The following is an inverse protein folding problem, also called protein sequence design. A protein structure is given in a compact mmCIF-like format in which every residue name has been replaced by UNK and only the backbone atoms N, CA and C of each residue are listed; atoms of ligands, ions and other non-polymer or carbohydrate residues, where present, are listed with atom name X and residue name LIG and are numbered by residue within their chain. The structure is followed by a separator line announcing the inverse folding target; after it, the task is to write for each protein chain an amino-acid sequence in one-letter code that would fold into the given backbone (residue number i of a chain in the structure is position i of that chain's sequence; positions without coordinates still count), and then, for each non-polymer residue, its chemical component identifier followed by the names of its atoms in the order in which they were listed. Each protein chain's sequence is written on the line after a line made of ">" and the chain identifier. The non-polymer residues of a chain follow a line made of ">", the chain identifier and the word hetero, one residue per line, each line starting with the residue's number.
data_IF_360909238986
#
_entry.id   IF_360909238986
#
_cell.length_a   1.000
_cell.length_b   1.000
_cell.length_c   1.000
_cell.angle_alpha   90.00
_cell.angle_beta   90.00
_cell.angle_gamma   90.00
#
_symmetry.space_group_name_H-M   'P 1'
#
loop_
_entity.id
_entity.type
_entity.pdbx_description
1 polymer ?
#
# COMPACT_ATOMS: atom_id res chain seq x y z
N UNK A 1 12.93 -39.82 8.41
CA UNK A 1 12.35 -38.73 8.87
C UNK A 1 10.75 -39.24 9.21
N UNK A 2 10.07 -38.77 10.12
CA UNK A 2 8.43 -39.37 10.53
C UNK A 2 8.38 -38.08 9.45
N UNK A 3 7.20 -38.50 8.81
CA UNK A 3 6.29 -37.61 8.31
C UNK A 3 5.23 -36.94 9.27
N UNK A 4 5.57 -35.10 9.14
CA UNK A 4 4.46 -34.72 10.59
C UNK A 4 3.05 -34.92 10.35
N UNK A 5 2.60 -35.81 11.31
CA UNK A 5 0.82 -35.92 11.05
C UNK A 5 0.10 -34.36 11.04
N UNK A 6 0.13 -33.55 11.56
CA UNK A 6 0.38 -32.34 11.47
C UNK A 6 -0.44 -31.24 10.03
N UNK A 7 -0.74 -31.74 9.10
CA UNK A 7 -0.54 -31.08 7.52
C UNK A 7 -1.50 -29.58 7.74
N UNK A 8 -0.77 -28.53 7.72
CA UNK A 8 -1.53 -27.41 7.48
C UNK A 8 -2.21 -27.10 6.16
N UNK A 9 -3.23 -26.36 6.23
CA UNK A 9 -4.24 -26.18 5.25
C UNK A 9 -2.85 -25.58 3.79
N UNK A 10 -3.31 -25.88 2.63
CA UNK A 10 -2.49 -25.44 1.49
C UNK A 10 -1.85 -23.86 1.57
N UNK A 11 -3.43 -23.00 1.43
CA UNK A 11 -3.15 -21.76 1.70
C UNK A 11 -2.65 -20.72 2.40
N UNK A 12 -1.89 -21.77 3.72
CA UNK A 12 -1.03 -20.88 4.65
C UNK A 12 0.54 -21.85 4.60
N UNK A 13 0.63 -23.21 3.70
CA UNK A 13 1.50 -23.84 3.66
C UNK A 13 2.47 -23.60 2.86
N UNK A 14 2.47 -22.19 1.97
CA UNK A 14 3.74 -21.61 1.65
C UNK A 14 5.24 -21.66 2.10
N UNK A 15 6.45 -22.02 1.77
CA UNK A 15 7.64 -21.96 2.07
C UNK A 15 8.57 -21.18 0.92
N UNK A 16 7.84 -20.29 0.07
CA UNK A 16 8.93 -19.30 -0.47
C UNK A 16 9.09 -18.37 0.35
N UNK A 17 10.52 -17.96 0.74
CA UNK A 17 10.71 -16.81 1.64
C UNK A 17 10.45 -15.31 0.61
N UNK A 18 9.92 -14.57 1.49
CA UNK A 18 8.99 -13.47 1.08
C UNK A 18 9.92 -12.16 1.35
N UNK A 19 9.94 -11.23 0.15
CA UNK A 19 10.75 -9.95 0.30
C UNK A 19 11.43 -9.78 1.89
N UNK A 20 10.34 -9.63 2.45
CA UNK A 20 10.73 -8.89 4.04
C UNK A 20 11.81 -9.98 4.56
N UNK A 21 11.02 -11.35 4.72
CA UNK A 21 12.68 -12.40 5.31
C UNK A 21 13.82 -12.15 4.62
N UNK A 22 14.48 -12.18 3.14
CA UNK A 22 15.15 -11.60 2.62
C UNK A 22 16.00 -10.54 2.98
N UNK A 23 15.61 -9.85 3.24
CA UNK A 23 15.99 -8.18 2.87
C UNK A 23 15.73 -8.17 4.88
N UNK A 24 15.59 -8.70 5.93
CA UNK A 24 15.76 -8.67 7.00
C UNK A 24 17.38 -9.23 7.24
N UNK A 25 16.93 -10.70 6.22
CA UNK A 25 18.11 -11.41 6.93
C UNK A 25 19.70 -10.68 6.06
N UNK A 26 19.55 -10.16 5.16
CA UNK A 26 20.77 -9.43 4.57
C UNK A 26 21.24 -7.94 5.81
N UNK A 27 20.04 -7.80 6.11
CA UNK A 27 20.33 -5.92 7.27
C UNK A 27 20.46 -6.62 8.29
N UNK A 28 20.51 -7.98 9.07
CA UNK A 28 20.98 -8.83 9.98
C UNK A 28 22.50 -9.23 9.66
N UNK A 29 22.60 -9.80 8.72
CA UNK A 29 23.91 -10.38 8.41
C UNK A 29 25.38 -9.30 7.68
N UNK A 30 24.57 -8.20 7.32
CA UNK A 30 25.71 -7.15 6.85
C UNK A 30 26.45 -6.70 7.62
N UNK A 31 28.16 -6.36 7.41
CA UNK A 31 29.22 -6.03 7.96
C UNK A 31 28.87 -4.49 8.04
N UNK A 32 28.17 -3.61 7.08
CA UNK A 32 27.61 -2.03 8.00
C UNK A 32 26.36 -2.03 8.47
N UNK A 33 26.87 -1.68 9.54
CA UNK A 33 25.77 -1.15 10.80
C UNK A 33 25.99 -0.07 11.41
N UNK A 34 25.03 0.45 11.58
CA UNK A 34 23.20 0.46 11.62
C UNK A 34 22.82 0.26 10.27
N UNK A 35 22.19 -0.54 9.76
CA UNK A 35 21.05 0.09 8.34
C UNK A 35 20.36 0.98 8.88
N UNK A 36 20.60 1.27 7.31
CA UNK A 36 19.58 2.40 7.26
C UNK A 36 18.64 1.74 6.18
N UNK A 37 17.55 1.57 7.28
CA UNK A 37 16.31 1.36 6.61
C UNK A 37 15.78 1.75 5.67
N UNK A 38 15.37 1.91 4.20
CA UNK A 38 14.55 2.78 3.27
C UNK A 38 13.54 1.56 3.19
N UNK A 39 13.27 0.35 2.97
CA UNK A 39 12.65 -0.50 2.83
C UNK A 39 11.05 -0.24 3.59
N UNK A 40 11.13 -0.45 4.28
CA UNK A 40 10.12 -0.89 5.48
C UNK A 40 9.32 1.19 5.22
N UNK A 41 7.68 0.51 5.41
CA UNK A 41 6.90 1.64 4.72
C UNK A 41 6.27 1.98 5.95
N UNK A 42 6.76 2.09 6.77
CA UNK A 42 6.49 3.04 7.87
C UNK A 42 7.30 3.99 8.76
N UNK A 43 6.53 4.67 9.42
CA UNK A 43 6.77 6.00 9.71
C UNK A 43 8.34 6.06 10.55
N UNK A 44 9.23 6.88 10.85
CA UNK A 44 10.45 6.82 11.81
C UNK A 44 10.29 7.87 13.10
N UNK A 45 9.10 7.71 13.24
CA UNK A 45 8.48 9.01 13.95
C UNK A 45 7.42 8.94 14.49
N UNK A 46 6.93 9.16 16.15
CA UNK A 46 5.51 9.37 16.73
C UNK A 46 4.51 10.20 15.29
N UNK A 47 3.38 9.71 15.77
CA UNK A 47 1.92 10.53 15.11
C UNK A 47 2.42 12.07 16.30
N UNK A 48 0.99 12.63 15.36
CA UNK A 48 1.05 14.21 15.86
C UNK A 48 0.95 14.28 17.35
N UNK A 49 1.65 14.89 17.79
CA UNK A 49 1.00 15.26 19.63
C UNK A 49 -0.22 14.88 19.71
N UNK A 50 -1.08 16.01 19.31
CA UNK A 50 -2.38 15.73 19.40
C UNK A 50 -3.41 14.14 19.71
N UNK A 51 -2.63 13.23 18.71
CA UNK A 51 -3.42 12.04 18.13
C UNK A 51 -2.63 11.43 19.77
N UNK A 52 -1.18 11.35 19.93
CA UNK A 52 -0.66 10.69 20.54
C UNK A 52 -1.73 10.84 22.80
N UNK A 53 -2.00 12.29 22.44
CA UNK A 53 -2.85 12.76 23.67
C UNK A 53 -4.37 11.99 23.59
N UNK A 54 -4.38 12.15 22.16
CA UNK A 54 -6.26 11.73 22.52
C UNK A 54 -5.96 9.88 22.81
N UNK A 55 -4.99 9.22 22.23
CA UNK A 55 -4.43 7.97 22.57
C UNK A 55 -4.04 7.60 24.28
N UNK A 56 -3.58 8.38 24.72
CA UNK A 56 -3.15 8.56 26.26
C UNK A 56 -4.41 8.95 26.88
N UNK A 57 -5.62 9.65 26.70
CA UNK A 57 -6.80 10.20 27.23
C UNK A 57 -7.66 9.11 27.65
N UNK A 58 -7.55 8.58 26.83
CA UNK A 58 -9.04 7.13 26.59
C UNK A 58 -8.76 5.48 27.32
N UNK A 59 -7.11 5.43 27.43
CA UNK A 59 -7.03 4.24 28.27
C UNK A 59 -7.90 4.44 29.65
N UNK A 60 -8.07 5.69 30.49
CA UNK A 60 -8.42 5.83 32.00
C UNK A 60 -10.04 5.56 31.38
N UNK A 61 -10.74 5.10 30.47
CA UNK A 61 -12.01 5.24 30.77
C UNK A 61 -12.58 3.50 30.16
N UNK A 62 -13.71 3.72 31.05
CA UNK A 62 -14.18 2.36 31.10
C UNK A 62 -14.60 1.57 29.78
N UNK A 63 -15.22 2.26 29.10
CA UNK A 63 -15.98 1.56 27.90
C UNK A 63 -15.01 1.88 26.61
N UNK A 64 -13.61 2.22 26.88
CA UNK A 64 -12.39 1.96 26.27
C UNK A 64 -12.18 0.79 25.86
N UNK A 65 -11.96 0.55 27.26
CA UNK A 65 -11.14 -1.08 27.83
C UNK A 65 -12.06 -2.45 27.78
N UNK A 66 -13.59 -2.60 26.83
CA UNK A 66 -14.07 -2.94 26.48
C UNK A 66 -14.75 -3.45 25.17
N UNK A 67 -15.49 -4.35 24.48
CA UNK A 67 -15.64 -4.39 23.04
C UNK A 67 -16.56 -3.35 22.60
N UNK A 68 -16.41 -2.58 21.48
CA UNK A 68 -16.78 -1.72 20.71
C UNK A 68 -17.99 -2.80 20.07
N UNK A 69 -19.33 -1.95 19.58
CA UNK A 69 -19.69 -2.69 18.37
C UNK A 69 -19.35 -3.13 17.29
N UNK A 70 -19.90 -4.30 16.27
CA UNK A 70 -18.98 -4.81 15.70
C UNK A 70 -18.64 -4.26 14.26
N UNK A 71 -19.23 -2.96 14.18
CA UNK A 71 -19.37 -2.37 12.88
C UNK A 71 -18.34 -1.17 13.46
N UNK A 72 -17.62 -0.84 14.47
CA UNK A 72 -17.26 -0.29 15.01
C UNK A 72 -17.88 1.16 15.70
N UNK A 73 -17.06 1.88 16.80
CA UNK A 73 -17.49 2.77 17.85
C UNK A 73 -18.14 3.84 17.10
N UNK A 74 -19.85 4.24 17.57
CA UNK A 74 -20.23 5.24 16.55
C UNK A 74 -19.67 6.94 16.71
N UNK A 75 -18.44 6.92 16.97
CA UNK A 75 -17.94 8.52 17.01
C UNK A 75 -16.78 8.07 16.20
N UNK A 76 -16.04 6.98 15.95
CA UNK A 76 -15.13 6.82 14.94
C UNK A 76 -16.25 7.07 13.35
N UNK A 77 -17.08 6.21 13.41
CA UNK A 77 -18.20 5.97 11.98
C UNK A 77 -18.19 7.38 11.72
N UNK A 78 -19.07 8.40 12.74
CA UNK A 78 -19.26 9.41 12.44
C UNK A 78 -18.09 10.55 11.84
N UNK A 79 -17.15 10.70 13.10
CA UNK A 79 -16.12 11.40 12.20
C UNK A 79 -15.42 10.98 11.00
N UNK A 80 -15.21 9.83 10.50
CA UNK A 80 -14.76 9.41 9.28
C UNK A 80 -16.41 10.23 8.33
N UNK A 81 -17.51 9.45 8.63
CA UNK A 81 -18.67 10.20 7.21
C UNK A 81 -18.32 11.65 7.31
N UNK A 82 -18.26 12.39 8.46
CA UNK A 82 -17.98 14.11 8.51
C UNK A 82 -17.06 14.65 7.41
N UNK A 83 -15.93 13.39 7.82
CA UNK A 83 -14.29 13.92 7.63
C UNK A 83 -14.14 13.90 5.66
N UNK A 84 -15.47 12.65 5.59
CA UNK A 84 -15.29 12.22 3.95
C UNK A 84 -16.59 12.96 2.87
N UNK A 85 -17.88 13.61 3.87
CA UNK A 85 -19.05 13.79 3.03
C UNK A 85 -18.11 15.04 2.11
N UNK A 86 -17.16 15.57 2.56
CA UNK A 86 -16.80 16.93 1.64
C UNK A 86 -16.18 16.98 0.31
N UNK A 87 -15.41 15.24 0.20
CA UNK A 87 -15.12 14.69 -0.56
C UNK A 87 -15.90 13.98 -1.77
N UNK A 88 -17.20 13.40 -1.11
CA UNK A 88 -18.05 12.76 -1.59
C UNK A 88 -19.22 13.45 -2.41
N UNK A 89 -19.12 14.50 -2.09
CA UNK A 89 -20.27 15.83 -2.53
C UNK A 89 -21.28 15.08 -2.02
N UNK A 90 -21.47 14.46 -0.94
CA UNK A 90 -22.70 14.30 -0.07
C UNK A 90 -22.73 13.72 1.07
N UNK A 91 -23.61 13.78 2.07
CA UNK A 91 -23.65 13.47 3.45
C UNK A 91 -23.57 12.10 3.50
N UNK A 92 -22.50 10.82 4.09
CA UNK A 92 -22.38 9.82 4.53
C UNK A 92 -22.81 9.21 5.47
N UNK A 93 -23.80 7.96 5.58
CA UNK A 93 -24.78 7.81 6.42
C UNK A 93 -23.72 7.17 7.47
N UNK A 94 -23.07 7.43 8.96
CA UNK A 94 -22.26 6.62 9.62
C UNK A 94 -22.62 5.28 10.12
N UNK A 95 -23.84 4.50 9.74
CA UNK A 95 -24.44 3.33 10.40
C UNK A 95 -24.80 2.90 9.10
N UNK A 96 -25.02 3.11 7.86
CA UNK A 96 -25.02 2.45 6.60
C UNK A 96 -24.15 2.15 5.82
N UNK A 97 -23.28 2.92 5.51
CA UNK A 97 -22.21 3.20 4.45
C UNK A 97 -20.76 3.58 5.32
N UNK A 98 -20.74 3.07 6.51
CA UNK A 98 -19.27 3.07 6.99
C UNK A 98 -18.86 1.69 8.20
N UNK A 99 -18.01 1.35 8.15
CA UNK A 99 -17.30 0.32 8.63
C UNK A 99 -16.30 0.11 9.24
N UNK A 100 -15.87 -0.20 10.51
CA UNK A 100 -14.54 -0.20 11.04
C UNK A 100 -13.88 -1.60 10.65
N UNK A 101 -12.52 -1.33 10.93
CA UNK A 101 -11.50 -2.62 10.54
C UNK A 101 -10.64 -2.70 11.27
N UNK A 102 -9.64 -3.90 11.25
CA UNK A 102 -8.50 -4.12 11.84
C UNK A 102 -7.12 -4.08 10.99
N UNK A 103 -7.48 -2.80 10.68
CA UNK A 103 -6.63 -2.38 9.38
C UNK A 103 -6.68 -2.25 8.26
N UNK A 104 -6.65 -1.46 7.25
CA UNK A 104 -6.80 -1.69 5.41
C UNK A 104 -6.91 -3.15 5.45
N UNK A 105 -5.76 -3.66 6.03
CA UNK A 105 -5.36 -4.88 5.05
C UNK A 105 -6.96 -6.05 5.62
N UNK A 106 -6.98 -5.95 6.80
CA UNK A 106 -8.03 -6.65 7.22
C UNK A 106 -9.35 -6.62 6.24
N UNK A 107 -9.71 -5.18 6.79
CA UNK A 107 -10.27 -4.86 5.78
C UNK A 107 -11.00 -5.03 4.22
N UNK A 108 -9.75 -4.91 4.07
CA UNK A 108 -10.06 -5.85 2.38
C UNK A 108 -10.13 -7.50 2.06
N UNK A 109 -9.40 -8.06 3.24
CA UNK A 109 -10.34 -9.83 3.69
C UNK A 109 -11.40 -9.61 3.68
N UNK A 110 -12.17 -8.85 4.49
CA UNK A 110 -13.35 -8.97 5.46
C UNK A 110 -14.06 -9.08 3.77
N UNK A 111 -13.77 -8.03 2.74
CA UNK A 111 -14.22 -7.49 1.56
C UNK A 111 -14.46 -8.36 0.51
N UNK A 112 -13.18 -9.54 0.28
CA UNK A 112 -12.82 -10.68 -0.31
C UNK A 112 -14.31 -11.48 0.75
N UNK A 113 -13.70 -11.84 1.46
CA UNK A 113 -14.32 -13.05 2.48
C UNK A 113 -16.20 -12.55 2.03
N UNK A 114 -16.21 -11.68 2.34
CA UNK A 114 -18.03 -11.27 2.16
C UNK A 114 -18.23 -11.18 0.25
N UNK A 115 -17.67 -11.52 -0.57
CA UNK A 115 -17.95 -11.75 -1.85
C UNK A 115 -17.75 -12.25 -2.92
N UNK A 116 -16.72 -13.21 -2.32
CA UNK A 116 -16.00 -13.95 -3.13
C UNK A 116 -16.51 -15.29 -2.87
N UNK A 117 -16.64 -16.27 -3.82
CA UNK A 117 -16.90 -17.77 -3.63
C UNK A 117 -15.56 -18.49 -4.58
N UNK A 118 -15.38 -19.81 -4.08
CA UNK A 118 -14.61 -20.77 -4.75
C UNK A 118 -14.40 -20.36 -6.26
N UNK A 119 -13.07 -20.46 -6.50
CA UNK A 119 -13.01 -19.88 -8.43
C UNK A 119 -13.19 -18.28 -8.78
N UNK A 120 -13.72 -17.35 -8.00
CA UNK A 120 -14.24 -16.28 -8.38
C UNK A 120 -13.30 -15.35 -8.63
N UNK A 121 -13.11 -14.46 -9.59
CA UNK A 121 -12.07 -13.94 -10.32
C UNK A 121 -11.78 -12.77 -9.68
N UNK A 122 -10.79 -12.28 -8.92
CA UNK A 122 -9.89 -10.84 -8.77
C UNK A 122 -8.85 -10.32 -9.50
N UNK A 123 -9.06 -8.82 -10.11
CA UNK A 123 -8.30 -8.20 -10.86
C UNK A 123 -7.50 -7.44 -10.28
N UNK A 124 -6.01 -7.27 -10.12
CA UNK A 124 -5.23 -6.71 -9.48
C UNK A 124 -4.42 -6.15 -10.71
N UNK A 125 -3.89 -5.14 -10.15
CA UNK A 125 -3.10 -4.34 -11.27
C UNK A 125 -1.32 -4.34 -10.43
N UNK A 126 -0.53 -4.73 -11.56
CA UNK A 126 0.85 -5.36 -11.17
C UNK A 126 1.57 -3.68 -11.09
N UNK A 127 2.24 -3.31 -10.39
CA UNK A 127 3.35 -4.14 -9.20
C UNK A 127 1.89 -3.83 -7.91
N UNK A 128 1.44 -5.03 -7.37
CA UNK A 128 0.32 -4.87 -6.34
C UNK A 128 0.92 -5.10 -5.15
N UNK A 129 0.26 -4.41 -4.11
CA UNK A 129 0.52 -4.74 -2.18
C UNK A 129 0.33 -6.34 -2.01
N UNK A 130 1.66 -6.67 -1.71
CA UNK A 130 1.27 -8.17 -1.34
C UNK A 130 0.63 -8.82 -0.98
N UNK A 131 -0.12 -8.19 0.49
CA UNK A 131 -1.40 -8.59 0.84
C UNK A 131 -2.49 -9.12 0.02
N UNK A 132 -2.77 -7.93 -1.11
CA UNK A 132 -3.91 -8.59 -1.91
C UNK A 132 -4.43 -10.11 -2.51
N UNK A 133 -3.13 -10.75 -3.15
CA UNK A 133 -3.00 -12.21 -2.84
C UNK A 133 -3.47 -13.18 -2.12
N UNK A 134 -2.75 -13.25 -0.51
CA UNK A 134 -3.32 -13.89 -0.11
C UNK A 134 -4.77 -13.92 0.80
N UNK A 135 -4.91 -12.45 0.42
CA UNK A 135 -6.41 -12.28 0.78
C UNK A 135 -7.37 -12.51 0.16
N UNK A 136 -7.28 -12.37 -0.95
CA UNK A 136 -8.27 -12.93 -2.27
C UNK A 136 -8.10 -14.64 -2.52
N UNK A 137 -7.14 -15.21 -1.83
CA UNK A 137 -6.70 -16.63 -2.19
C UNK A 137 -7.27 -17.39 -1.17
N UNK A 138 -6.99 -16.88 0.04
CA UNK A 138 -7.68 -17.28 1.68
C UNK A 138 -9.08 -17.44 1.38
N UNK A 139 -10.26 -17.10 0.75
CA UNK A 139 -11.81 -17.31 0.71
C UNK A 139 -11.89 -18.46 -0.35
N UNK A 140 -11.12 -18.38 -1.35
CA UNK A 140 -10.93 -19.15 -2.39
C UNK A 140 -10.65 -18.75 -3.75
N UNK A 141 -10.45 -17.42 -3.81
CA UNK A 141 -10.65 -16.60 -5.21
C UNK A 141 -9.11 -16.96 -6.11
N UNK A 142 -9.62 -16.85 -7.22
CA UNK A 142 -8.30 -16.46 -8.05
C UNK A 142 -7.42 -15.27 -8.11
N UNK A 143 -6.94 -14.77 -8.30
CA UNK A 143 -6.00 -13.56 -8.85
C UNK A 143 -5.32 -13.65 -10.51
N UNK A 144 -6.01 -12.44 -11.00
CA UNK A 144 -6.21 -12.30 -12.44
C UNK A 144 -5.21 -11.14 -11.98
N UNK A 145 -4.12 -11.33 -12.93
CA UNK A 145 -2.89 -9.91 -13.05
C UNK A 145 -3.08 -9.00 -14.23
N UNK A 146 -2.90 -7.94 -13.97
CA UNK A 146 -2.89 -6.52 -15.01
C UNK A 146 -1.87 -5.83 -15.14
N UNK A 147 -0.72 -5.70 -16.13
CA UNK A 147 0.35 -4.79 -15.59
C UNK A 147 0.46 -3.64 -15.58
N UNK A 148 0.87 -3.05 -15.25
CA UNK A 148 1.39 -1.19 -15.16
C UNK A 148 3.10 -1.60 -16.12
N UNK A 149 2.58 -0.92 -17.39
CA UNK A 149 4.00 -1.12 -17.91
C UNK A 149 4.80 0.58 -17.62
N UNK A 150 5.90 0.30 -17.42
CA UNK A 150 6.72 1.67 -17.30
C UNK A 150 7.07 2.52 -18.47
N UNK A 151 6.85 3.73 -18.53
CA UNK A 151 7.49 4.70 -19.23
C UNK A 151 8.59 3.92 -20.47
N UNK A 152 8.44 4.24 -21.70
CA UNK A 152 8.75 4.03 -22.47
C UNK A 152 10.63 4.58 -22.35
N UNK A 153 10.75 5.73 -22.14
CA UNK A 153 12.29 6.48 -21.34
C UNK A 153 12.52 5.98 -20.15
N UNK A 154 11.90 5.06 -19.57
CA UNK A 154 12.52 4.86 -18.26
C UNK A 154 13.81 4.23 -18.26
N UNK A 155 14.85 4.20 -17.20
CA UNK A 155 15.85 3.93 -17.50
C UNK A 155 16.98 4.99 -17.63
N UNK A 156 16.40 6.14 -18.63
CA UNK A 156 17.03 7.18 -19.41
C UNK A 156 16.90 8.36 -18.59
N UNK A 157 15.70 8.85 -18.07
CA UNK A 157 15.48 10.13 -17.85
C UNK A 157 14.65 9.83 -16.46
N UNK A 158 14.26 10.46 -15.82
CA UNK A 158 13.42 11.11 -14.69
C UNK A 158 12.08 11.03 -15.04
N UNK A 159 11.19 10.19 -14.95
CA UNK A 159 9.70 10.12 -15.41
C UNK A 159 8.91 10.99 -14.37
N UNK A 160 7.53 11.46 -14.71
CA UNK A 160 6.34 11.45 -13.66
C UNK A 160 6.01 10.22 -13.38
N UNK A 161 5.06 9.66 -12.22
CA UNK A 161 4.71 8.58 -11.76
C UNK A 161 3.26 8.29 -12.45
N UNK A 162 2.77 9.13 -13.30
CA UNK A 162 1.44 9.09 -13.81
C UNK A 162 1.92 8.65 -15.41
N UNK A 163 2.66 8.44 -15.74
CA UNK A 163 3.43 8.11 -17.28
C UNK A 163 3.62 6.49 -17.25
N UNK A 164 3.55 5.93 -16.02
CA UNK A 164 3.53 4.50 -15.89
C UNK A 164 1.96 4.31 -16.16
N UNK A 165 1.32 3.39 -17.10
CA UNK A 165 0.48 3.28 -17.76
C UNK A 165 -0.22 2.01 -17.57
N UNK A 166 -1.57 1.23 -17.80
CA UNK A 166 -2.18 -0.18 -18.21
C UNK A 166 -2.52 -0.43 -19.76
N UNK A 167 -2.61 -1.32 -20.06
CA UNK A 167 -3.74 -1.45 -21.56
C UNK A 167 -5.20 -1.87 -21.29
N UNK A 168 -5.92 -0.57 -21.58
CA UNK A 168 -7.33 -0.84 -21.76
C UNK A 168 -7.85 -2.21 -21.84
N UNK A 169 -7.22 -2.84 -23.09
CA UNK A 169 -7.32 -4.02 -23.88
C UNK A 169 -7.01 -4.93 -23.34
N UNK A 170 -5.91 -5.16 -22.29
CA UNK A 170 -5.46 -6.24 -21.85
C UNK A 170 -6.40 -6.73 -20.45
N UNK A 171 -7.02 -5.18 -19.81
CA UNK A 171 -8.13 -5.53 -18.84
C UNK A 171 -9.33 -5.86 -19.09
N UNK A 172 -9.54 -5.35 -20.15
CA UNK A 172 -10.70 -5.92 -20.82
C UNK A 172 -11.17 -7.67 -21.42
N UNK A 173 -9.35 -7.66 -21.56
CA UNK A 173 -9.33 -9.12 -21.83
C UNK A 173 -9.26 -10.25 -20.82
N UNK A 174 -9.32 -9.30 -19.18
CA UNK A 174 -8.78 -10.22 -18.22
C UNK A 174 -10.38 -10.50 -17.51
N UNK A 175 -11.54 -10.00 -18.11
CA UNK A 175 -12.51 -10.13 -17.67
C UNK A 175 -13.57 -11.02 -17.91
N UNK A 176 -13.70 -11.54 -16.98
CA UNK A 176 -14.90 -12.68 -17.89
C UNK A 176 -16.28 -13.25 -16.77
N UNK A 177 -16.58 -13.87 -16.95
CA UNK A 177 -17.98 -14.56 -16.14
C UNK A 177 -17.73 -14.62 -14.71
N UNK A 178 -16.28 -14.72 -14.31
CA UNK A 178 -15.86 -15.29 -12.97
C UNK A 178 -15.29 -14.22 -12.46
N UNK A 179 -15.11 -13.35 -13.45
CA UNK A 179 -14.18 -11.62 -12.61
C UNK A 179 -15.72 -11.06 -11.34
N UNK A 180 -15.59 -11.11 -10.10
CA UNK A 180 -15.96 -10.27 -9.02
C UNK A 180 -15.79 -9.19 -8.41
N UNK A 181 -14.61 -8.83 -8.57
CA UNK A 181 -13.84 -7.76 -8.08
C UNK A 181 -12.45 -7.47 -9.13
N UNK A 182 -12.54 -5.89 -8.66
CA UNK A 182 -11.01 -5.42 -9.07
C UNK A 182 -10.40 -4.40 -7.96
N UNK A 183 -8.97 -4.69 -8.24
CA UNK A 183 -8.41 -4.03 -7.04
C UNK A 183 -7.85 -2.49 -7.73
N UNK A 184 -8.41 -1.47 -7.58
CA UNK A 184 -7.30 -0.36 -7.37
C UNK A 184 -6.70 0.03 -6.40
N UNK A 185 -5.62 0.38 -6.86
CA UNK A 185 -4.55 1.39 -5.48
C UNK A 185 -4.41 2.74 -5.82
N UNK A 186 -4.54 3.93 -5.25
CA UNK A 186 -4.36 5.11 -5.70
C UNK A 186 -4.34 5.93 -4.09
N UNK A 187 -3.18 6.99 -3.96
CA UNK A 187 -2.09 7.03 -4.71
C UNK A 187 -1.03 5.43 -4.54
N UNK A 188 -0.81 5.18 -5.43
CA UNK A 188 -0.43 3.90 -5.86
C UNK A 188 0.96 2.92 -4.63
N UNK A 189 0.86 1.88 -4.79
CA UNK A 189 2.36 1.44 -3.72
C UNK A 189 2.61 0.30 -4.56
N UNK A 190 3.69 0.51 -5.22
CA UNK A 190 5.15 1.30 -4.96
C UNK A 190 4.96 2.13 -6.06
N UNK A 191 4.94 2.44 -7.12
CA UNK A 191 4.55 3.17 -8.32
C UNK A 191 4.94 5.28 -7.70
N UNK A 192 3.86 5.45 -6.65
CA UNK A 192 3.55 6.31 -6.12
C UNK A 192 2.79 7.34 -7.35
N UNK A 193 2.11 6.42 -7.94
CA UNK A 193 1.14 7.36 -9.10
C UNK A 193 -0.11 6.89 -8.78
N UNK A 194 -0.93 8.63 -9.12
CA UNK A 194 -2.27 8.90 -8.63
C UNK A 194 -2.66 8.67 -9.93
N UNK A 195 -3.71 7.86 -9.94
CA UNK A 195 -4.90 7.36 -11.11
C UNK A 195 -5.46 8.62 -11.30
N UNK A 196 -5.01 9.21 -12.95
CA UNK A 196 -6.09 10.14 -13.49
C UNK A 196 -7.85 10.18 -13.25
N UNK A 197 -8.38 11.24 -13.23
CA UNK A 197 -9.51 10.90 -13.49
C UNK A 197 -10.03 10.07 -14.76
N UNK A 198 -9.30 10.33 -15.77
CA UNK A 198 -10.12 9.18 -16.94
C UNK A 198 -9.70 7.71 -16.92
N UNK A 199 -8.49 7.57 -16.41
CA UNK A 199 -8.53 6.26 -15.93
C UNK A 199 -9.23 5.59 -15.34
N UNK A 200 -9.57 5.91 -14.21
CA UNK A 200 -10.62 6.01 -13.06
C UNK A 200 -11.92 5.79 -13.44
N UNK A 201 -12.11 6.60 -14.88
CA UNK A 201 -13.56 6.36 -15.53
C UNK A 201 -14.09 5.27 -16.06
N UNK A 202 -12.44 5.51 -17.18
CA UNK A 202 -12.61 4.09 -18.05
C UNK A 202 -12.71 2.81 -17.22
N UNK A 203 -11.95 2.37 -16.35
CA UNK A 203 -12.41 1.38 -15.50
C UNK A 203 -13.49 1.07 -14.92
N UNK A 204 -13.98 2.25 -14.45
CA UNK A 204 -15.42 2.50 -13.73
C UNK A 204 -16.48 1.90 -14.41
N UNK A 205 -16.30 2.52 -15.72
CA UNK A 205 -17.38 2.06 -16.88
C UNK A 205 -17.29 0.77 -17.40
N UNK A 206 -16.49 0.12 -17.23
CA UNK A 206 -15.85 -0.94 -17.18
C UNK A 206 -16.78 -2.27 -16.32
N UNK A 207 -16.62 -1.79 -14.60
CA UNK A 207 -17.09 -2.46 -13.96
C UNK A 207 -18.52 -2.59 -14.04
N UNK A 208 -18.96 -1.02 -14.35
CA UNK A 208 -20.53 -1.04 -14.16
C UNK A 208 -21.15 -1.85 -15.20
N UNK A 209 -20.53 -1.81 -17.00
CA UNK A 209 -20.68 -2.76 -18.10
C UNK A 209 -21.31 -4.10 -17.17
N UNK A 210 -20.08 -4.47 -16.84
CA UNK A 210 -19.90 -6.13 -16.27
C UNK A 210 -20.75 -6.26 -14.77
N UNK A 211 -21.03 -5.73 -14.08
CA UNK A 211 -21.42 -5.72 -12.67
C UNK A 211 -20.11 -6.37 -12.07
N UNK A 212 -19.04 -5.68 -11.72
CA UNK A 212 -17.87 -6.05 -11.20
C UNK A 212 -17.59 -4.64 -9.97
N UNK A 213 -17.23 -5.19 -8.63
CA UNK A 213 -17.20 -4.66 -7.82
C UNK A 213 -16.05 -3.37 -7.65
N UNK A 214 -15.70 -2.72 -7.25
CA UNK A 214 -14.40 -1.81 -7.59
C UNK A 214 -14.27 -1.87 -5.61
N UNK A 215 -12.90 -2.38 -5.45
CA UNK A 215 -12.09 -2.73 -4.07
C UNK A 215 -11.24 -0.92 -3.90
N UNK A 216 -11.27 0.14 -4.19
CA UNK A 216 -10.45 1.22 -3.91
C UNK A 216 -9.77 1.45 -2.81
N UNK A 217 -8.60 0.73 -2.81
CA UNK A 217 -7.19 1.03 -1.95
C UNK A 217 -6.94 2.39 -2.14
N UNK A 218 -7.33 3.20 -1.15
CA UNK A 218 -7.00 4.49 -0.96
C UNK A 218 -6.54 4.99 0.39
N UNK A 219 -5.19 4.04 0.97
CA UNK A 219 -5.10 4.32 2.37
C UNK A 219 -3.73 5.34 2.14
N UNK A 220 -3.58 6.00 1.39
CA UNK A 220 -2.93 7.27 0.69
C UNK A 220 -3.43 8.42 0.75
N UNK A 221 -4.54 8.33 0.38
CA UNK A 221 -5.59 9.55 0.06
C UNK A 221 -5.46 11.19 0.88
N UNK A 222 -4.92 10.77 1.64
CA UNK A 222 -4.61 12.13 2.19
C UNK A 222 -3.01 13.12 2.06
N UNK A 223 -2.17 11.87 1.09
CA UNK A 223 -0.64 11.88 0.79
C UNK A 223 -0.65 12.05 -0.57
N UNK A 224 -1.18 12.91 -1.21
CA UNK A 224 -0.98 13.48 -2.49
C UNK A 224 -0.54 14.77 -3.05
N UNK A 225 0.01 14.92 -4.11
CA UNK A 225 1.19 16.22 -4.08
C UNK A 225 0.53 16.77 -5.75
N UNK A 226 -0.54 15.79 -6.67
CA UNK A 226 -1.17 16.54 -7.41
C UNK A 226 -3.02 16.33 -7.47
N UNK A 227 -3.95 16.65 -7.83
CA UNK A 227 -4.93 16.57 -7.48
C UNK A 227 -5.87 14.68 -7.83
N UNK A 228 -6.22 14.70 -6.30
CA UNK A 228 -6.40 13.38 -6.11
C UNK A 228 -8.26 13.31 -6.45
N UNK A 229 -8.31 11.93 -7.56
CA UNK A 229 -9.76 12.02 -7.66
C UNK A 229 -10.19 10.15 -7.24
N UNK A 230 -11.47 10.27 -6.59
CA UNK A 230 -11.86 8.79 -6.06
C UNK A 230 -13.19 8.31 -6.73
N UNK A 231 -12.93 7.34 -7.08
CA UNK A 231 -13.73 6.41 -7.98
C UNK A 231 -14.70 6.25 -7.71
N UNK A 232 -15.24 6.21 -6.81
CA UNK A 232 -16.52 6.63 -5.77
C UNK A 232 -17.40 7.44 -6.43
N UNK A 233 -16.61 8.80 -6.28
CA UNK A 233 -17.41 9.84 -7.01
C UNK A 233 -17.55 10.34 -8.24
N UNK A 234 -17.61 9.09 -8.82
CA UNK A 234 -17.33 9.53 -10.92
C UNK A 234 -18.70 9.46 -11.52
N UNK A 235 -19.21 8.63 -11.03
CA UNK A 235 -21.02 8.89 -10.92
C UNK A 235 -21.26 7.58 -10.05
N UNK A 236 -22.84 7.95 -10.62
CA UNK A 236 -23.76 7.08 -9.07
C UNK A 236 -23.65 5.38 -9.23
N UNK A 237 -23.14 5.22 -10.60
CA UNK A 237 -23.36 3.93 -11.30
C UNK A 237 -21.86 3.24 -10.81
N UNK A 238 -20.83 3.96 -11.03
CA UNK A 238 -19.55 3.56 -10.45
C UNK A 238 -19.77 3.73 -8.58
N UNK A 239 -20.37 4.43 -8.01
CA UNK A 239 -20.55 4.80 -6.80
C UNK A 239 -21.48 3.42 -5.88
N UNK A 240 -22.30 3.01 -6.66
CA UNK A 240 -23.36 1.85 -6.56
C UNK A 240 -22.18 0.87 -6.09
N UNK A 241 -21.38 0.38 -7.02
CA UNK A 241 -20.28 -0.37 -6.82
C UNK A 241 -18.64 -0.85 -6.82
N UNK A 242 -18.78 0.82 -5.54
CA UNK A 242 -17.39 0.87 -4.76
C UNK A 242 -17.49 0.51 -3.70
N UNK A 243 -16.53 0.13 -3.06
CA UNK A 243 -15.65 0.05 -1.79
C UNK A 243 -14.31 0.54 -1.51
N UNK A 244 -14.86 1.67 -0.34
CA UNK A 244 -12.98 2.93 -0.43
C UNK A 244 -12.95 1.52 0.87
N UNK A 245 -11.28 1.72 0.78
CA UNK A 245 -10.46 1.81 1.67
C UNK A 245 -10.32 2.76 2.14
N UNK A 246 -9.67 2.96 3.76
CA UNK A 246 -8.47 3.79 4.40
C UNK A 246 -8.15 3.33 5.52
N UNK A 247 -7.42 4.04 6.07
CA UNK A 247 -6.30 3.41 7.30
C UNK A 247 -5.84 4.54 8.42
N UNK A 248 -6.13 4.50 9.49
CA UNK A 248 -5.71 5.86 10.45
C UNK A 248 -4.50 5.12 10.61
N UNK A 249 -3.71 4.24 10.81
CA UNK A 249 -2.56 3.77 10.81
C UNK A 249 -1.49 4.85 9.85
N UNK A 250 -2.10 5.21 8.56
CA UNK A 250 -1.50 5.50 7.09
C UNK A 250 -1.80 7.23 7.55
N UNK A 251 -2.63 7.64 7.84
CA UNK A 251 -3.38 9.18 8.05
C UNK A 251 -2.54 9.51 9.02
N UNK A 252 -2.57 8.56 10.28
CA UNK A 252 -2.21 9.58 11.71
C UNK A 252 -0.80 9.23 12.35
N UNK A 253 0.69 8.74 11.35
CA UNK A 253 1.53 7.93 11.18
C UNK A 253 1.39 6.60 12.45
N UNK A 254 0.62 6.11 12.42
CA UNK A 254 0.39 5.44 13.84
C UNK A 254 0.26 3.52 12.95
N UNK A 255 0.93 3.20 11.88
CA UNK A 255 0.74 2.01 11.64
C UNK A 255 0.34 0.82 12.32
N UNK A 256 0.85 1.02 13.65
CA UNK A 256 0.47 -0.16 14.51
C UNK A 256 -0.70 -0.33 15.59
N UNK A 257 -1.46 1.06 15.21
CA UNK A 257 -2.92 0.93 15.75
C UNK A 257 -3.89 -0.06 15.17
N UNK A 258 -3.72 -0.37 13.41
CA UNK A 258 -4.45 -1.62 12.84
C UNK A 258 -6.01 -0.88 12.96
N UNK A 259 -5.92 0.12 12.60
CA UNK A 259 -7.63 1.15 12.82
C UNK A 259 -7.54 1.31 11.10
N UNK A 260 -8.76 0.69 10.76
CA UNK A 260 -8.93 0.83 9.16
C UNK A 260 -10.81 1.05 9.01
N UNK A 261 -10.93 1.08 7.74
CA UNK A 261 -12.50 1.37 7.88
C UNK A 261 -12.65 1.36 5.88
N UNK A 262 -14.08 1.16 5.95
CA UNK A 262 -14.46 0.81 4.34
C UNK A 262 -15.75 1.65 4.17
N UNK A 263 -15.84 2.57 3.40
CA UNK A 263 -16.96 3.22 2.75
C UNK A 263 -17.56 3.13 1.80
N UNK A 264 -19.19 2.50 1.80
CA UNK A 264 -19.73 1.99 0.17
C UNK A 264 -20.76 2.30 0.64
N UNK A 265 -21.60 1.73 -0.27
CA UNK A 265 -23.29 1.92 -0.70
C UNK A 265 -23.58 0.62 0.32
N UNK A 266 -24.87 0.43 1.15
CA UNK A 266 -25.21 -0.43 2.27
C UNK A 266 -25.48 -1.69 1.76
N UNK A 267 -25.85 -1.87 0.50
CA UNK A 267 -25.95 -2.76 0.33
C UNK A 267 -24.86 -3.82 0.01
N UNK A 268 -23.31 -3.06 0.11
CA UNK A 268 -22.18 -4.08 0.00
C UNK A 268 -21.72 -3.75 1.48
N UNK A 269 -21.73 -2.42 1.83
CA UNK A 269 -21.07 -2.91 3.40
C UNK A 269 -21.34 -3.74 4.25
N UNK A 270 -22.84 -3.98 4.23
CA UNK A 270 -23.13 -5.18 5.37
C UNK A 270 -23.08 -6.07 5.20
N UNK A 271 -22.22 -6.99 3.91
CA UNK A 271 -21.57 -7.82 4.03
C UNK A 271 -19.95 -7.73 4.32
N UNK A 272 -19.18 -6.86 4.29
CA UNK A 272 -17.87 -6.83 4.85
C UNK A 272 -17.89 -6.70 6.52
N UNK A 273 -19.29 -5.75 6.76
CA UNK A 273 -19.21 -5.79 8.47
C UNK A 273 -19.39 -8.00 9.18
N UNK A 274 -20.27 -7.97 8.06
CA UNK A 274 -20.38 -9.52 8.50
C UNK A 274 -19.56 -10.48 8.78
N UNK A 275 -18.68 -10.30 7.18
CA UNK A 275 -17.34 -10.90 7.11
C UNK A 275 -16.38 -10.62 8.45
N UNK A 276 -16.35 -9.31 8.73
CA UNK A 276 -15.21 -8.44 9.70
C UNK A 276 -15.69 -8.98 11.42
N UNK A 277 -17.19 -9.03 11.42
CA UNK A 277 -17.67 -9.79 12.62
C UNK A 277 -16.98 -10.83 13.08
N UNK A 278 -17.22 -11.69 11.96
CA UNK A 278 -16.19 -13.62 11.76
C UNK A 278 -14.77 -14.04 11.90
N UNK A 279 -14.33 -12.46 11.24
CA UNK A 279 -12.54 -12.37 11.18
C UNK A 279 -12.24 -12.42 12.83
N UNK A 280 -12.89 -10.68 12.94
CA UNK A 280 -12.07 -10.31 14.49
C UNK A 280 -12.81 -9.92 15.32
N UNK A 281 -14.69 -9.79 15.00
CA UNK A 281 -15.79 -9.75 16.09
C UNK A 281 -15.79 -7.94 16.31
N UNK A 282 -14.87 -7.16 16.35
CA UNK A 282 -15.00 -5.77 17.14
C UNK A 282 -13.43 -5.66 16.60
N UNK A 283 -13.06 -4.51 16.58
CA UNK A 283 -11.39 -3.91 16.50
C UNK A 283 -11.28 -3.06 17.74
N UNK A 284 -9.96 -2.86 18.15
CA UNK A 284 -9.66 -2.40 18.93
C UNK A 284 -10.00 -0.92 19.65
N UNK A 285 -10.77 -0.93 20.76
CA UNK A 285 -11.68 0.06 21.36
C UNK A 285 -10.94 1.48 21.62
N UNK A 286 -9.93 1.45 22.07
CA UNK A 286 -9.72 2.91 22.71
C UNK A 286 -8.63 3.15 21.42
N UNK A 287 -7.73 2.77 20.30
CA UNK A 287 -7.46 3.11 19.12
C UNK A 287 -8.41 3.61 18.43
N UNK A 288 -9.58 3.16 18.15
CA UNK A 288 -10.99 3.61 17.50
C UNK A 288 -10.94 4.75 17.91
N UNK A 289 -11.25 5.37 19.62
CA UNK A 289 -11.90 6.43 19.89
C UNK A 289 -10.33 7.80 19.74
N UNK A 290 -9.48 6.87 19.92
CA UNK A 290 -8.02 8.02 19.68
C UNK A 290 -8.12 8.43 18.38
N UNK A 291 -8.47 7.81 17.07
CA UNK A 291 -8.30 7.67 15.70
C UNK A 291 -9.30 8.91 15.32
N UNK A 292 -11.03 8.88 16.13
CA UNK A 292 -11.85 9.86 15.73
C UNK A 292 -11.86 11.08 16.25
N UNK A 293 -10.72 11.20 17.98
CA UNK A 293 -10.32 12.48 18.03
C UNK A 293 -9.12 13.02 16.79
N UNK A 294 -8.52 12.32 16.40
CA UNK A 294 -7.72 12.57 15.31
C UNK A 294 -8.05 13.15 14.15
N UNK A 295 -9.22 12.80 13.82
CA UNK A 295 -10.22 13.36 13.07
C UNK A 295 -10.85 14.31 13.04
N UNK A 296 -11.55 14.62 14.08
CA UNK A 296 -11.77 15.45 14.81
C UNK A 296 -11.11 17.16 14.80
N UNK A 297 -9.88 16.52 15.18
CA UNK A 297 -8.98 17.56 15.54
C UNK A 297 -7.86 17.75 14.36
N UNK A 298 -7.76 17.29 13.25
CA UNK A 298 -7.00 17.20 12.37
C UNK A 298 -7.29 18.39 11.05
N UNK A 299 -7.98 19.05 11.14
CA UNK A 299 -8.13 20.52 10.57
C UNK A 299 -7.84 22.04 11.18
N UNK A 300 -8.23 21.44 12.62
CA UNK A 300 -8.04 22.63 13.49
C UNK A 300 -6.47 22.56 13.94
N UNK A 301 -5.55 21.94 13.71
CA UNK A 301 -4.20 21.54 13.60
C UNK A 301 -3.39 21.48 12.36
N UNK A 302 -4.25 22.24 11.30
CA UNK A 302 -3.70 22.15 9.84
C UNK A 302 -2.98 20.99 9.38
N UNK A 303 -3.46 19.81 9.79
CA UNK A 303 -2.70 18.64 9.44
C UNK A 303 -2.27 18.13 8.48
N UNK A 304 -3.72 17.81 7.53
CA UNK A 304 -3.30 17.67 6.44
C UNK A 304 -2.51 18.32 5.73
N UNK A 305 -2.31 19.24 5.60
CA UNK A 305 -1.79 20.27 4.87
C UNK A 305 -0.38 20.14 4.98
N UNK A 306 0.29 20.06 6.22
CA UNK A 306 1.53 20.54 6.45
C UNK A 306 1.68 18.77 6.18
N UNK A 307 0.88 17.73 6.73
CA UNK A 307 1.23 16.46 6.12
C UNK A 307 2.15 16.09 4.48
N UNK A 308 1.09 16.81 3.83
CA UNK A 308 1.28 16.76 2.70
C UNK A 308 2.56 17.34 2.10
N UNK A 309 2.93 18.56 2.60
CA UNK A 309 4.29 19.47 2.40
C UNK A 309 5.25 19.17 3.00
N UNK A 310 5.55 18.41 4.63
CA UNK A 310 6.30 17.91 4.66
C UNK A 310 6.78 16.62 3.96
N UNK A 311 6.20 15.63 4.13
CA UNK A 311 6.62 14.08 3.33
C UNK A 311 6.52 14.57 1.80
N UNK A 312 6.81 15.82 1.05
CA UNK A 312 6.53 16.19 -0.45
C UNK A 312 8.12 17.19 -0.15
N UNK A 313 8.80 17.40 0.65
CA UNK A 313 9.60 17.93 1.11
C UNK A 313 10.53 16.88 0.94
N UNK A 314 10.76 15.92 2.00
CA UNK A 314 11.67 14.50 2.25
C UNK A 314 11.62 14.02 1.32
N UNK A 315 10.72 14.13 0.17
CA UNK A 315 10.89 12.90 -0.80
C UNK A 315 11.55 13.86 -1.79
N UNK A 316 11.76 15.11 -2.25
CA UNK A 316 12.07 15.95 -2.50
C UNK A 316 13.79 16.08 -2.21
N UNK A 317 14.13 16.20 -0.99
CA UNK A 317 15.28 16.42 -0.71
C UNK A 317 15.93 14.74 -0.63
N UNK A 318 15.26 13.90 -0.59
CA UNK A 318 16.08 12.40 -0.55
C UNK A 318 16.20 12.51 -2.07
N UNK A 319 15.10 12.50 -3.55
CA UNK A 319 15.50 12.12 -4.63
C UNK A 319 16.71 13.03 -5.14
N UNK A 320 17.57 14.15 -4.75
CA UNK A 320 18.55 14.59 -4.99
C UNK A 320 19.79 14.02 -4.67
N UNK A 321 19.68 12.88 -4.79
CA UNK A 321 20.61 12.07 -4.36
C UNK A 321 20.98 11.07 -5.81
N UNK A 322 19.60 10.69 -6.34
CA UNK A 322 19.66 10.00 -7.81
C UNK A 322 19.72 11.13 -8.77
N UNK A 323 19.78 12.32 -9.03
CA UNK A 323 20.27 13.25 -9.66
C UNK A 323 21.72 13.35 -9.78
N UNK A 324 22.39 13.77 -8.62
CA UNK A 324 23.43 13.13 -7.95
C UNK A 324 23.94 12.31 -8.88
N UNK A 325 23.48 11.04 -8.46
CA UNK A 325 23.96 9.73 -9.16
C UNK A 325 23.82 9.28 -10.81
N UNK A 326 23.25 10.35 -11.37
CA UNK A 326 22.25 10.61 -12.41
C UNK A 326 21.94 9.19 -12.69
N UNK A 327 21.22 9.00 -11.79
CA UNK A 327 20.16 7.21 -12.09
C UNK A 327 18.51 7.96 -11.81
N UNK A 328 17.49 7.20 -13.27
CA UNK A 328 16.59 7.81 -13.18
C UNK A 328 15.49 7.20 -11.95
N UNK A 329 14.73 8.10 -11.78
CA UNK A 329 13.49 7.50 -10.95
C UNK A 329 11.67 8.02 -11.61
N UNK A 330 10.88 7.34 -11.10
CA UNK A 330 9.71 7.47 -11.36
C UNK A 330 9.08 8.42 -10.39
N UNK A 331 9.49 9.82 -10.37
CA UNK A 331 8.80 10.81 -9.32
C UNK A 331 7.32 10.46 -8.71
N UNK A 332 7.28 10.34 -7.80
CA UNK A 332 5.75 10.24 -7.33
C UNK A 332 5.14 11.41 -7.64
N UNK A 333 3.59 10.82 -7.72
CA UNK A 333 3.00 11.66 -7.42
C UNK A 333 1.78 11.48 -6.23
N UNK A 334 1.81 10.82 -5.45
CA UNK A 334 1.94 10.43 -3.97
C UNK A 334 2.53 9.74 -3.29
N UNK A 335 1.63 9.22 -1.91
CA UNK A 335 2.40 8.22 -0.75
C UNK A 335 3.47 9.03 -0.50
N UNK A 336 4.53 8.00 0.12
CA UNK A 336 6.40 8.04 0.52
C UNK A 336 7.10 7.12 -0.04
N UNK A 337 6.87 6.60 -0.92
CA UNK A 337 7.33 5.68 -1.95
C UNK A 337 8.10 6.27 -3.09
N UNK A 338 9.43 6.08 -3.18
CA UNK A 338 9.84 6.48 -4.93
C UNK A 338 10.09 5.09 -5.61
N UNK A 339 10.27 4.87 -6.77
CA UNK A 339 10.64 3.58 -7.29
C UNK A 339 12.11 4.38 -8.14
N UNK A 340 12.90 3.94 -8.48
CA UNK A 340 14.22 4.13 -8.62
C UNK A 340 15.21 3.19 -9.81
N UNK A 341 15.47 3.78 -10.63
CA UNK A 341 15.99 2.90 -11.91
C UNK A 341 17.72 2.66 -11.82
N UNK A 342 17.99 0.94 -11.28
CA UNK A 342 19.15 0.80 -11.09
C UNK A 342 20.10 -0.01 -12.39
N UNK A 343 19.22 0.46 -13.66
CA UNK A 343 20.24 -0.49 -14.53
C UNK A 343 21.33 -0.52 -15.13
N UNK A 344 21.73 1.39 -14.76
CA UNK A 344 22.98 1.92 -14.62
C UNK A 344 24.04 0.99 -13.86
N UNK A 345 23.50 1.27 -12.50
CA UNK A 345 24.10 0.24 -11.23
C UNK A 345 24.81 -1.12 -12.24
N UNK A 346 26.09 -1.75 -12.23
CA UNK A 346 26.51 -2.56 -12.43
C UNK A 346 27.46 -3.55 -11.51
N UNK A 347 26.81 -4.89 -10.86
CA UNK A 347 27.24 -5.81 -9.69
C UNK A 347 28.15 -6.28 -10.55
N UNK A 348 29.25 -6.24 -9.98
CA UNK A 348 30.73 -7.29 -10.10
C UNK A 348 30.37 -8.27 -10.56
N UNK A 349 30.47 -9.25 -11.83
CA UNK A 349 29.95 -10.39 -12.44
C UNK A 349 30.33 -12.26 -11.11
N UNK A 350 31.14 -11.56 -10.21
CA UNK A 350 32.03 -12.66 -9.74
C UNK A 350 31.85 -12.16 -8.00
N UNK A 351 30.45 -11.22 -7.86
CA UNK A 351 29.67 -11.09 -6.47
C UNK A 351 29.13 -12.77 -6.05
N UNK A 352 29.16 -13.08 -4.68
CA UNK A 352 29.15 -13.80 -4.60
C UNK A 352 27.66 -13.52 -3.23
N UNK A 353 26.20 -14.05 -4.26
CA UNK A 353 25.11 -13.96 -3.56
C UNK A 353 24.67 -15.26 -2.95
N UNK A 354 24.19 -15.45 -2.25
CA UNK A 354 23.70 -16.42 -1.49
C UNK A 354 22.33 -17.52 -2.87
N UNK A 355 22.34 -18.64 -2.60
CA UNK A 355 21.46 -19.16 -3.67
C UNK A 355 20.17 -18.86 -3.40
N UNK A 356 19.45 -18.63 -2.33
CA UNK A 356 18.04 -17.70 -2.57
C UNK A 356 18.29 -16.50 -3.28
N UNK A 357 18.77 -16.00 -2.95
CA UNK A 357 18.89 -14.52 -3.65
C UNK A 357 19.36 -14.58 -4.94
N UNK A 358 20.38 -15.85 -5.43
CA UNK A 358 21.06 -15.74 -6.67
C UNK A 358 19.97 -16.26 -7.64
N UNK A 359 18.96 -17.00 -7.39
CA UNK A 359 17.85 -17.58 -7.78
C UNK A 359 16.96 -16.69 -7.84
N UNK A 360 16.60 -15.67 -7.42
CA UNK A 360 15.79 -14.54 -7.97
C UNK A 360 15.86 -13.51 -9.12
N UNK A 361 15.31 -12.76 -9.79
CA UNK A 361 15.22 -11.67 -10.56
C UNK A 361 16.24 -10.62 -9.98
N UNK A 362 17.49 -9.82 -10.77
CA UNK A 362 17.91 -8.87 -10.92
C UNK A 362 17.69 -7.77 -9.53
N UNK A 363 16.72 -7.32 -9.32
CA UNK A 363 16.28 -6.17 -8.48
C UNK A 363 16.72 -7.17 -7.03
N UNK A 364 16.28 -8.10 -6.49
CA UNK A 364 16.41 -8.90 -4.97
C UNK A 364 18.31 -9.21 -5.00
N UNK A 365 18.82 -9.14 -6.28
CA UNK A 365 20.47 -9.35 -6.18
C UNK A 365 21.07 -7.61 -5.95
N UNK A 366 20.14 -6.62 -6.66
CA UNK A 366 20.97 -5.30 -6.37
C UNK A 366 20.48 -5.30 -4.79
N UNK A 367 18.96 -5.07 -4.12
CA UNK A 367 18.76 -5.34 -2.66
C UNK A 367 19.69 -5.59 -1.84
N UNK A 368 19.93 -6.51 -2.10
CA UNK A 368 21.07 -7.54 -1.32
C UNK A 368 22.54 -6.96 -1.09
N UNK A 369 22.93 -6.56 -2.49
CA UNK A 369 24.01 -5.47 -2.83
C UNK A 369 24.36 -4.33 -2.15
N UNK A 370 22.95 -3.63 -1.96
CA UNK A 370 22.99 -2.58 -1.77
C UNK A 370 22.95 -2.36 0.06
N UNK A 371 22.35 -3.55 0.61
CA UNK A 371 22.28 -3.42 1.52
C UNK A 371 23.81 -4.06 2.49
N UNK A 372 24.26 -5.19 1.30
CA UNK A 372 25.97 -5.69 2.18
C UNK A 372 27.15 -4.36 1.63
N UNK A 373 27.24 -3.43 1.09
CA UNK A 373 27.73 -2.66 0.50
C UNK A 373 27.77 -1.57 0.75
N UNK A 374 26.80 -1.18 1.37
CA UNK A 374 26.48 0.71 1.77
C UNK A 374 25.48 0.14 2.78
N UNK A 375 25.04 -0.62 3.23
CA UNK A 375 24.22 -0.29 4.67
C UNK A 375 22.76 0.15 4.49
N UNK A 376 22.30 -0.21 3.26
CA UNK A 376 20.76 0.88 2.99
C UNK A 376 20.03 -0.29 2.54
N UNK A 377 19.03 -0.54 3.29
CA UNK A 377 17.72 -1.46 2.70
C UNK A 377 17.16 -0.57 1.82
N UNK A 378 16.81 -1.22 0.53
CA UNK A 378 15.68 -1.35 0.21
C UNK A 378 14.55 -2.30 -0.59
N UNK A 379 13.72 -2.25 -1.15
CA UNK A 379 12.74 -3.32 -1.60
C UNK A 379 12.66 -3.71 -3.28
N UNK A 380 12.94 -5.04 -3.46
CA UNK A 380 12.80 -5.18 -5.13
C UNK A 380 11.37 -5.24 -5.09
N UNK A 381 10.71 -4.62 -6.04
CA UNK A 381 9.57 -4.71 -6.94
C UNK A 381 9.05 -5.84 -7.52
N UNK A 382 10.03 -6.52 -8.37
CA UNK A 382 9.58 -7.98 -8.60
C UNK A 382 8.86 -9.22 -7.50
N UNK A 383 8.63 -8.73 -6.49
CA UNK A 383 8.29 -9.76 -5.23
C UNK A 383 6.47 -8.92 -5.44
N UNK A 384 6.20 -8.17 -6.21
CA UNK A 384 5.01 -7.46 -6.38
C UNK A 384 4.50 -7.88 -8.20
N UNK A 385 5.15 -8.75 -8.37
CA UNK A 385 4.88 -9.15 -9.91
C UNK A 385 4.70 -10.78 -9.56
N UNK A 386 3.79 -10.89 -10.91
CA UNK A 386 4.25 -12.41 -10.90
C UNK A 386 5.88 -12.62 -11.86
N UNK A 387 6.63 -14.16 -11.85
CA UNK A 387 7.38 -13.88 -12.67
C UNK A 387 7.96 -14.25 -14.22
N UNK A 388 6.49 -14.33 -14.96
CA UNK A 388 6.60 -13.68 -16.38
C UNK A 388 6.34 -12.67 -16.61
N UNK A 389 6.09 -11.47 -15.47
CA UNK A 389 6.17 -9.61 -16.05
C UNK A 389 7.35 -9.12 -14.84
N UNK A 390 8.04 -9.73 -14.21
CA UNK A 390 9.31 -9.30 -13.40
C UNK A 390 9.69 -8.57 -14.20
N UNK A 391 10.20 -8.93 -15.72
CA UNK A 391 11.29 -8.25 -16.43
C UNK A 391 10.89 -6.76 -16.46
N UNK A 392 9.63 -6.22 -16.20
CA UNK A 392 8.97 -4.57 -16.82
C UNK A 392 10.05 -4.05 -15.59
N UNK A 393 10.59 -4.56 -14.23
CA UNK A 393 10.78 -3.98 -13.16
C UNK A 393 11.80 -4.28 -12.28
N UNK A 394 12.49 -5.34 -13.12
CA UNK A 394 13.98 -6.15 -12.30
C UNK A 394 14.79 -4.94 -11.89
N UNK A 395 15.11 -3.85 -13.02
CA UNK A 395 15.82 -3.35 -12.84
C UNK A 395 15.33 -1.64 -11.62
N UNK A 396 14.55 -2.21 -10.97
CA UNK A 396 13.97 -0.96 -10.13
C UNK A 396 14.40 -1.61 -8.95
N UNK A 397 14.53 -0.27 -7.69
CA UNK A 397 14.78 -0.48 -5.86
C UNK A 397 13.23 0.26 -5.76
N UNK A 398 12.42 0.23 -4.55
CA UNK A 398 11.54 1.23 -3.68
C UNK A 398 12.39 1.53 -3.04
N UNK A 399 11.94 2.49 -2.44
CA UNK A 399 12.71 3.47 -1.24
C UNK A 399 11.39 3.86 -0.48
N UNK A 400 11.41 4.30 0.66
CA UNK A 400 10.76 4.78 1.43
C UNK A 400 10.75 5.98 2.38
N UNK A 401 10.72 7.22 1.97
CA UNK A 401 10.70 8.03 2.80
C UNK A 401 10.51 8.39 3.45
N UNK A 402 9.12 8.17 4.64
CA UNK A 402 8.84 8.18 5.77
C UNK A 402 9.37 7.87 7.11
N UNK A 403 10.44 8.68 7.16
CA UNK A 403 11.63 8.68 7.73
C UNK A 403 12.10 10.63 8.27
N UNK A 404 12.76 10.35 9.43
CA UNK A 404 13.35 11.36 9.82
C UNK A 404 14.56 12.02 9.28
N UNK A 405 14.83 13.12 9.16
CA UNK A 405 15.56 13.96 8.00
C UNK A 405 17.22 13.28 8.21
N UNK A 406 17.28 13.29 9.43
CA UNK A 406 19.04 12.69 9.33
C UNK A 406 18.94 11.08 8.78
N UNK A 407 18.19 10.44 9.14
CA UNK A 407 17.84 8.90 8.67
C UNK A 407 18.05 9.45 6.88
N UNK A 408 17.27 9.96 6.45
CA UNK A 408 17.37 10.29 4.77
C UNK A 408 18.54 11.13 4.36
N UNK A 409 19.64 11.86 5.37
CA UNK A 409 20.68 12.58 5.26
C UNK A 409 22.13 11.13 4.66
N UNK A 410 21.55 10.09 6.28
CA UNK A 410 22.79 9.42 6.28
C UNK A 410 22.49 8.17 4.96
N UNK A 411 21.15 7.99 4.55
CA UNK A 411 20.59 7.12 3.51
C UNK A 411 21.62 8.03 2.30
N UNK A 412 21.22 9.22 1.75
CA UNK A 412 21.91 10.12 0.77
C UNK A 412 23.65 9.93 0.97
N UNK A 413 24.00 10.09 1.74
CA UNK A 413 25.84 9.85 2.20
C UNK A 413 26.28 8.70 1.84
N UNK A 414 25.39 7.04 2.18
CA UNK A 414 25.79 6.03 2.06
C UNK A 414 25.68 5.43 0.21
N UNK A 415 24.36 5.79 -0.37
CA UNK A 415 24.10 6.15 -1.73
C UNK A 415 25.39 6.68 -2.96
N UNK A 416 25.58 7.32 -2.07
CA UNK A 416 26.88 8.34 -3.16
C UNK A 416 28.23 7.13 -3.43
N UNK A 417 28.27 6.11 -2.68
CA UNK A 417 28.96 4.91 -2.88
C UNK A 417 28.40 3.73 -3.82
N UNK A 418 27.52 4.23 -4.84
CA UNK A 418 27.19 3.67 -5.32
C UNK A 418 27.73 4.19 -6.74
N UNK A 419 28.43 5.16 -6.81
CA UNK A 419 29.10 5.98 -7.89
C UNK A 419 30.19 4.80 -8.39
N UNK A 420 31.45 4.17 -7.62
CA UNK A 420 32.12 3.12 -8.20
C UNK A 420 31.58 1.82 -8.85
N UNK A 421 30.40 2.18 -9.10
CA UNK A 421 29.57 1.11 -9.56
C UNK A 421 28.37 1.60 -10.73
N UNK A 422 28.77 2.65 -10.78
CA UNK A 422 27.50 3.11 -12.44
C UNK A 422 28.58 3.52 -13.08
N UNK A 423 28.32 3.19 -14.61
CA UNK A 423 28.80 3.17 -15.46
C UNK A 423 28.76 4.37 -16.41
#
# INVERSE_FOLDING_TARGET
>A
MVSDPFKPAKRVAGQQQDVWTIVNEAAAASPIQPIVNMGQGFFGYNPPQYVIDAAKSVFDRVECNQYSPTKGRPRLKKAIADAYTPFFGRTLNPDTEVTITTGANEGMLSAFMGFLEQDDEVIVFEPFFDQYISNIEMPGGKVVYVPMHPPKDAGTKTTSAAEWTFDMAELEKAITPKTRMIVLNSPHNPIGKVFSKDELQAVGDLCVKHNIIILSDEVYDRLYYVPFTRVATLSPEIANLTLTVGSGGKNFYATGWRVGWLIGPEHLIKYVSAAHTRICYSSVSPLQEATAIGFEEADKNNFWEESKKEMKAKMDKFNTIWDELGLPFSDPEGGYFVLVNMSKVKLPSDYDFPPHVASRPRDFKLSWFLITELGVAAIPPTEFFTPENAHLVEDYLRFAVCKNDDVLETAQERLRGLKKYIA
#
